data_IF_648095545015
#
_entry.id   IF_648095545015
#
_cell.length_a   1.000
_cell.length_b   1.000
_cell.length_c   1.000
_cell.angle_alpha   90.00
_cell.angle_beta   90.00
_cell.angle_gamma   90.00
#
_symmetry.space_group_name_H-M   'P 1'
#
loop_
_entity.id
_entity.type
_entity.pdbx_description
1 polymer ?
#
# COMPACT_ATOMS: atom_id res chain seq x y z
N UNK A 1 -6.92 2.92 -21.78
CA UNK A 1 -7.40 3.24 -20.12
C UNK A 1 -8.56 2.56 -20.02
N UNK A 2 -9.45 2.69 -20.85
CA UNK A 2 -11.21 2.98 -20.92
C UNK A 2 -11.44 1.22 -20.94
N UNK A 3 -10.54 0.84 -21.91
CA UNK A 3 -10.73 -1.26 -21.99
C UNK A 3 -10.56 -1.84 -20.69
N UNK A 4 -9.59 -1.03 -19.67
CA UNK A 4 -8.58 -1.74 -18.46
C UNK A 4 -10.02 -1.70 -17.90
N UNK A 5 -10.94 -0.74 -17.31
CA UNK A 5 -12.00 -0.68 -16.43
C UNK A 5 -13.24 -1.51 -16.92
N UNK A 6 -12.93 -1.75 -17.96
CA UNK A 6 -14.40 -2.97 -18.41
C UNK A 6 -14.65 -4.26 -18.15
N UNK A 7 -13.13 -4.57 -17.84
CA UNK A 7 -12.69 -6.74 -17.23
C UNK A 7 -12.55 -6.10 -16.33
N UNK A 8 -12.91 -5.63 -15.00
CA UNK A 8 -12.71 -5.61 -13.97
C UNK A 8 -14.65 -5.89 -13.40
N UNK A 9 -14.34 -7.58 -12.72
CA UNK A 9 -16.04 -7.54 -12.53
C UNK A 9 -16.20 -6.67 -11.22
N UNK A 10 -17.74 -6.74 -11.91
CA UNK A 10 -18.73 -5.20 -11.09
C UNK A 10 -18.82 -5.36 -9.45
N UNK A 11 -18.29 -6.21 -8.81
CA UNK A 11 -17.60 -6.34 -7.65
C UNK A 11 -16.21 -6.66 -7.73
N UNK A 12 -15.47 -4.89 -7.12
CA UNK A 12 -14.14 -5.10 -6.54
C UNK A 12 -13.81 -6.21 -6.01
N UNK A 13 -12.97 -6.19 -5.38
CA UNK A 13 -12.26 -6.99 -3.87
C UNK A 13 -12.49 -5.97 -2.50
N UNK A 14 -12.69 -4.75 -3.50
CA UNK A 14 -13.31 -3.53 -2.14
C UNK A 14 -15.17 -3.73 -1.74
N UNK A 15 -15.65 -4.54 -2.79
CA UNK A 15 -17.07 -4.53 -2.74
C UNK A 15 -17.71 -5.56 -1.71
N UNK A 16 -16.72 -6.19 -1.09
CA UNK A 16 -16.94 -7.13 0.19
C UNK A 16 -17.77 -6.46 1.27
N UNK A 17 -19.06 -6.87 1.72
CA UNK A 17 -19.73 -6.35 2.77
C UNK A 17 -19.16 -5.62 3.99
N UNK A 18 -17.85 -6.71 4.01
CA UNK A 18 -16.80 -7.35 5.53
C UNK A 18 -15.92 -6.87 5.63
N UNK A 19 -15.88 -5.00 6.13
CA UNK A 19 -14.81 -4.45 6.21
C UNK A 19 -14.05 -4.73 6.97
N UNK A 20 -14.14 -6.21 7.87
CA UNK A 20 -12.75 -6.49 8.63
C UNK A 20 -12.56 -7.94 7.44
N UNK A 21 -13.03 -8.25 6.11
CA UNK A 21 -12.40 -9.40 5.33
C UNK A 21 -11.61 -8.38 4.21
N UNK A 22 -11.90 -7.22 4.07
CA UNK A 22 -11.59 -6.25 3.50
C UNK A 22 -10.09 -5.36 4.20
N UNK A 23 -10.12 -5.67 5.09
CA UNK A 23 -8.72 -4.85 5.83
C UNK A 23 -7.63 -6.58 5.84
N UNK A 24 -8.49 -7.64 6.31
CA UNK A 24 -7.38 -8.65 6.22
C UNK A 24 -6.74 -9.29 4.81
N UNK A 25 -7.83 -8.93 4.22
CA UNK A 25 -8.21 -9.78 2.85
C UNK A 25 -6.91 -9.13 1.95
N UNK A 26 -6.63 -7.85 2.15
CA UNK A 26 -5.80 -7.08 1.68
C UNK A 26 -4.46 -7.11 2.04
N UNK A 27 -4.28 -7.14 3.38
CA UNK A 27 -2.89 -7.86 3.68
C UNK A 27 -2.29 -9.15 3.60
N UNK A 28 -3.84 -9.85 3.52
CA UNK A 28 -3.19 -11.57 2.87
C UNK A 28 -2.98 -11.80 1.65
N UNK A 29 -3.30 -10.89 0.80
CA UNK A 29 -2.99 -10.70 -0.45
C UNK A 29 -1.61 -9.96 -0.61
N UNK A 30 -1.25 -9.63 -0.18
CA UNK A 30 0.08 -8.85 -0.01
C UNK A 30 0.99 -10.08 0.03
N UNK A 31 0.58 -10.61 1.19
CA UNK A 31 1.89 -12.12 1.72
C UNK A 31 1.94 -12.88 0.60
N UNK A 32 1.21 -12.99 -0.53
CA UNK A 32 1.12 -14.08 -1.20
C UNK A 32 1.65 -13.43 -2.51
N UNK A 33 1.31 -11.81 -2.95
CA UNK A 33 1.72 -11.31 -4.14
C UNK A 33 3.17 -10.87 -3.73
N UNK A 34 3.30 -10.59 -2.79
CA UNK A 34 5.43 -9.85 -2.44
C UNK A 34 6.25 -10.72 -2.94
N UNK A 35 6.10 -12.26 -2.29
CA UNK A 35 7.69 -12.78 -2.18
C UNK A 35 7.36 -13.70 -3.86
N UNK A 36 6.40 -13.54 -4.81
CA UNK A 36 6.29 -13.51 -6.16
C UNK A 36 7.04 -12.76 -6.76
N UNK A 37 6.66 -11.35 -6.58
CA UNK A 37 7.14 -10.10 -7.26
C UNK A 37 9.14 -10.49 -6.62
N UNK A 38 9.25 -10.75 -5.57
CA UNK A 38 11.10 -10.78 -5.16
C UNK A 38 11.28 -12.10 -6.62
N UNK A 39 10.80 -12.97 -6.42
CA UNK A 39 11.37 -14.24 -7.45
C UNK A 39 11.80 -14.04 -8.82
N UNK A 40 10.65 -12.49 -9.29
CA UNK A 40 10.85 -12.49 -10.70
C UNK A 40 11.97 -12.19 -11.50
N UNK A 41 12.46 -13.12 -12.41
CA UNK A 41 13.88 -12.35 -13.00
C UNK A 41 14.61 -11.28 -13.36
N UNK A 42 14.14 -10.21 -13.34
CA UNK A 42 14.27 -8.90 -14.08
C UNK A 42 14.68 -8.56 -12.14
N UNK A 43 13.86 -8.86 -10.77
CA UNK A 43 14.25 -8.19 -10.02
C UNK A 43 15.63 -9.31 -9.29
N UNK A 44 15.28 -10.64 -9.20
CA UNK A 44 16.92 -10.96 -9.34
C UNK A 44 18.23 -10.74 -10.10
N UNK A 45 17.73 -10.38 -11.36
CA UNK A 45 18.98 -9.83 -12.17
C UNK A 45 19.50 -8.62 -11.10
N UNK A 46 18.64 -7.84 -10.94
CA UNK A 46 18.79 -6.22 -10.07
C UNK A 46 19.38 -6.69 -8.77
N UNK A 47 19.07 -7.86 -7.98
CA UNK A 47 19.63 -8.32 -6.74
C UNK A 47 20.98 -8.91 -6.73
N UNK A 48 21.67 -9.90 -7.74
CA UNK A 48 22.58 -10.10 -8.19
C UNK A 48 23.71 -9.56 -8.47
N UNK A 49 22.94 -8.10 -9.11
CA UNK A 49 24.17 -6.99 -9.95
C UNK A 49 25.39 -6.72 -8.63
N UNK A 50 26.08 -6.80 -8.91
CA UNK A 50 27.14 -5.91 -8.09
C UNK A 50 28.24 -4.92 -8.49
N UNK A 51 27.67 -5.15 -10.49
CA UNK A 51 28.58 -3.68 -10.69
C UNK A 51 27.91 -2.65 -11.22
N UNK A 52 26.82 -2.67 -11.52
CA UNK A 52 26.00 -1.57 -11.93
C UNK A 52 25.60 -0.76 -10.32
N UNK A 53 25.87 1.05 -10.79
CA UNK A 53 25.63 1.50 -9.26
C UNK A 53 24.42 2.90 -10.23
N UNK A 54 23.66 3.29 -9.10
CA UNK A 54 22.44 4.07 -9.61
C UNK A 54 22.35 5.40 -8.57
N UNK A 55 22.24 6.35 -9.04
CA UNK A 55 22.11 7.67 -8.61
C UNK A 55 21.22 7.91 -7.62
N UNK A 56 19.59 6.71 -8.34
CA UNK A 56 18.56 6.93 -7.62
C UNK A 56 17.54 5.70 -7.74
N UNK A 57 16.91 5.52 -6.90
CA UNK A 57 15.99 4.60 -6.84
C UNK A 57 15.09 5.37 -6.73
N UNK A 58 13.79 4.76 -7.93
CA UNK A 58 12.35 5.52 -7.93
C UNK A 58 11.64 3.98 -7.61
N UNK A 59 10.62 3.71 -7.09
CA UNK A 59 9.88 3.06 -6.22
C UNK A 59 8.48 3.38 -6.61
N UNK A 60 7.21 2.48 -6.78
CA UNK A 60 5.85 2.98 -6.55
C UNK A 60 5.23 2.05 -5.28
N UNK A 61 4.92 2.61 -4.60
CA UNK A 61 4.12 2.45 -3.05
C UNK A 61 2.72 1.80 -3.24
N UNK A 62 2.04 1.71 -4.39
CA UNK A 62 0.18 1.80 -3.94
C UNK A 62 0.40 0.65 -3.79
N UNK A 63 0.86 -0.54 -4.26
CA UNK A 63 0.36 -1.78 -4.42
C UNK A 63 1.37 -3.02 -3.75
N UNK A 64 1.92 -2.38 -2.00
CA UNK A 64 2.75 -3.95 -1.71
C UNK A 64 3.83 -3.92 -2.03
N UNK A 65 4.26 -2.84 -2.09
CA UNK A 65 5.96 -2.73 -3.09
C UNK A 65 6.76 -1.69 -1.86
N UNK A 66 6.32 -1.70 -0.68
CA UNK A 66 7.61 -1.83 0.24
C UNK A 66 9.09 -2.13 0.32
N UNK A 67 8.87 -3.78 0.48
CA UNK A 67 10.62 -3.89 0.04
C UNK A 67 11.13 -4.15 -1.25
N UNK A 68 10.61 -3.21 -1.87
CA UNK A 68 11.79 -2.74 -2.47
C UNK A 68 12.50 -1.14 -2.08
N UNK A 69 11.86 -0.53 -1.63
CA UNK A 69 13.22 0.11 -0.46
C UNK A 69 14.07 0.29 -0.24
N UNK A 70 14.20 -1.45 -0.17
CA UNK A 70 15.20 -2.02 0.20
C UNK A 70 16.49 -1.78 -0.90
N UNK A 71 16.16 -1.76 -1.75
CA UNK A 71 17.38 -1.68 -3.03
C UNK A 71 17.49 0.27 -3.03
N UNK A 72 17.23 0.90 -2.23
CA UNK A 72 18.37 2.14 -2.15
C UNK A 72 19.16 1.79 -1.03
N UNK A 73 19.44 0.82 -0.05
CA UNK A 73 19.97 -0.27 0.75
C UNK A 73 21.34 -0.40 0.08
N UNK A 74 20.89 -1.41 -1.04
CA UNK A 74 21.95 -2.11 -1.48
C UNK A 74 22.76 -1.32 -2.97
N UNK A 75 21.80 -0.53 -3.54
CA UNK A 75 22.60 0.40 -4.26
C UNK A 75 23.49 1.66 -3.63
N UNK A 76 23.63 2.00 -2.37
CA UNK A 76 23.85 3.07 -1.73
C UNK A 76 23.11 4.58 -2.03
N UNK A 77 21.89 4.28 -2.65
CA UNK A 77 21.33 5.33 -3.65
C UNK A 77 20.21 5.88 -2.48
N UNK A 78 19.53 7.44 -2.84
CA UNK A 78 18.11 7.74 -2.45
C UNK A 78 17.09 7.03 -3.06
N UNK A 79 16.23 6.81 -2.60
CA UNK A 79 14.51 6.14 -2.90
C UNK A 79 13.72 7.38 -2.71
N UNK A 80 13.12 7.49 -3.88
CA UNK A 80 11.87 8.11 -4.26
C UNK A 80 10.49 7.44 -4.03
N UNK A 81 10.08 7.38 -3.56
CA UNK A 81 8.62 6.42 -3.88
C UNK A 81 7.92 7.49 -3.52
N UNK A 82 6.56 6.72 -4.90
CA UNK A 82 5.53 7.96 -5.29
C UNK A 82 4.73 7.45 -5.38
N UNK A 83 3.16 7.59 -4.68
CA UNK A 83 1.47 6.59 -4.90
C UNK A 83 0.84 7.43 -5.84
N UNK A 84 0.19 6.07 -7.06
CA UNK A 84 -0.17 7.00 -8.42
C UNK A 84 -1.66 7.81 -8.11
N UNK A 85 -2.63 7.06 -6.85
CA UNK A 85 -4.07 7.21 -7.07
C UNK A 85 -3.80 7.46 -5.69
N UNK A 86 -3.93 7.69 -4.62
CA UNK A 86 -4.36 7.64 -3.02
C UNK A 86 -3.28 7.29 -2.17
N UNK A 87 -3.75 7.69 -0.75
CA UNK A 87 -2.35 7.45 0.17
C UNK A 87 -3.53 6.40 1.27
N UNK A 88 -2.70 5.41 1.24
CA UNK A 88 -3.05 3.97 1.80
C UNK A 88 -2.78 4.54 3.45
N UNK A 89 -2.82 4.18 4.49
CA UNK A 89 -2.70 3.95 6.31
C UNK A 89 -1.25 4.12 6.59
N UNK A 90 -1.10 2.49 6.15
CA UNK A 90 0.55 2.23 6.57
C UNK A 90 1.34 2.54 6.05
N UNK A 91 1.48 2.97 4.31
CA UNK A 91 2.62 3.52 3.66
C UNK A 91 2.37 5.47 4.02
N UNK A 92 1.57 5.69 4.19
CA UNK A 92 1.47 7.34 4.95
C UNK A 92 2.13 7.54 6.45
N UNK A 93 1.54 6.35 7.08
CA UNK A 93 2.44 6.59 8.53
C UNK A 93 3.74 6.45 8.60
N UNK A 94 4.42 5.20 7.89
CA UNK A 94 5.80 5.22 7.66
C UNK A 94 6.49 6.02 6.83
N UNK A 95 6.00 6.75 5.99
CA UNK A 95 6.81 8.53 5.66
C UNK A 95 6.51 9.59 6.41
N UNK A 96 5.45 9.06 7.05
CA UNK A 96 5.43 10.54 8.52
C UNK A 96 4.07 11.50 7.68
N UNK A 97 3.57 10.83 7.01
CA UNK A 97 2.50 11.71 6.28
C UNK A 97 1.09 12.17 6.93
N UNK A 98 1.15 12.90 7.29
CA UNK A 98 -0.15 13.18 8.04
C UNK A 98 -1.60 13.49 7.56
N UNK A 99 -2.33 12.28 7.47
CA UNK A 99 -3.36 12.46 6.93
C UNK A 99 -4.71 13.03 7.71
N UNK A 100 -5.50 14.15 7.04
CA UNK A 100 -6.42 14.84 8.22
C UNK A 100 -7.69 14.29 8.32
N UNK A 101 -7.86 13.24 9.19
CA UNK A 101 -8.60 11.87 9.01
C UNK A 101 -10.28 12.60 9.63
N UNK A 102 -9.93 13.91 10.43
CA UNK A 102 -11.39 14.29 10.72
C UNK A 102 -12.20 14.78 9.40
N UNK A 103 -11.74 15.01 8.24
CA UNK A 103 -12.34 15.47 6.84
C UNK A 103 -11.43 14.74 5.47
N UNK A 104 -10.68 13.98 5.46
CA UNK A 104 -10.00 12.76 4.52
C UNK A 104 -10.82 11.61 4.70
N UNK A 105 -12.01 11.27 3.70
CA UNK A 105 -12.45 9.91 4.14
C UNK A 105 -11.45 8.93 3.78
N UNK A 106 -11.49 7.68 4.87
CA UNK A 106 -10.37 6.47 4.17
C UNK A 106 -11.32 6.17 2.95
N UNK A 107 -10.32 5.48 1.98
CA UNK A 107 -10.80 4.98 0.52
C UNK A 107 -11.71 4.01 0.47
N UNK A 108 -12.02 3.21 1.42
CA UNK A 108 -13.23 1.96 1.29
C UNK A 108 -14.09 2.49 1.94
N UNK A 109 -14.53 3.45 2.94
CA UNK A 109 -15.94 4.21 3.46
C UNK A 109 -16.51 4.91 2.60
N UNK A 110 -16.22 5.10 1.48
CA UNK A 110 -17.02 5.90 0.31
C UNK A 110 -17.60 7.42 0.90
N UNK A 111 -17.21 7.60 2.07
CA UNK A 111 -17.70 8.97 2.69
C UNK A 111 -17.10 9.97 1.83
N UNK A 112 -18.00 11.12 1.58
CA UNK A 112 -17.09 12.62 1.40
C UNK A 112 -16.78 13.44 1.94
N UNK A 113 -15.79 14.79 1.77
CA UNK A 113 -15.51 15.61 2.76
C UNK A 113 -16.03 15.88 4.02
N UNK A 114 -17.77 15.96 3.62
CA UNK A 114 -18.71 16.14 4.63
C UNK A 114 -19.14 14.56 5.08
N UNK A 115 -18.17 14.52 6.79
CA UNK A 115 -18.80 13.28 7.39
C UNK A 115 -19.68 13.98 8.92
N UNK A 116 -20.39 13.55 9.12
CA UNK A 116 -20.92 13.56 10.62
C UNK A 116 -19.80 12.54 11.86
N UNK A 117 -19.75 13.19 12.98
CA UNK A 117 -19.39 12.97 13.90
C UNK A 117 -18.84 11.00 14.20
N UNK A 118 -20.15 10.58 14.07
CA UNK A 118 -19.73 9.04 14.10
C UNK A 118 -19.06 8.62 12.79
N UNK A 119 -19.19 9.38 11.87
CA UNK A 119 -18.07 8.78 10.71
C UNK A 119 -17.27 8.98 10.67
N UNK A 120 -16.53 10.27 11.64
CA UNK A 120 -15.22 10.92 11.41
C UNK A 120 -14.29 9.91 12.55
N UNK A 121 -15.23 9.44 13.96
CA UNK A 121 -14.94 8.44 14.67
C UNK A 121 -14.85 6.84 13.82
N UNK A 122 -15.51 6.51 13.26
CA UNK A 122 -15.40 5.51 12.31
C UNK A 122 -13.91 5.39 11.60
N UNK A 123 -13.97 6.47 10.83
CA UNK A 123 -12.48 6.74 9.87
C UNK A 123 -11.49 6.90 10.76
N UNK A 124 -11.48 6.99 11.92
CA UNK A 124 -9.99 7.54 12.57
C UNK A 124 -9.77 6.14 13.08
N UNK A 125 -10.34 5.33 13.60
CA UNK A 125 -10.88 4.36 14.22
C UNK A 125 -10.69 2.94 12.82
N UNK A 126 -10.91 2.73 11.81
CA UNK A 126 -9.98 1.80 10.58
C UNK A 126 -8.69 2.23 10.25
N UNK A 127 -8.57 3.57 10.01
CA UNK A 127 -7.12 3.84 9.81
C UNK A 127 -6.14 3.01 10.80
N UNK A 128 -6.06 3.56 12.30
CA UNK A 128 -5.59 2.70 13.40
C UNK A 128 -5.15 1.81 13.23
N UNK A 129 -6.40 0.90 12.99
CA UNK A 129 -6.30 -0.21 12.74
C UNK A 129 -5.90 -1.27 11.57
N UNK A 130 -6.13 -0.17 10.51
CA UNK A 130 -5.20 -0.54 9.42
C UNK A 130 -4.13 -0.54 9.37
N UNK A 131 -3.33 0.23 9.83
CA UNK A 131 -1.91 1.05 10.44
C UNK A 131 -1.54 -0.44 11.37
N UNK A 132 -2.20 -0.49 12.70
CA UNK A 132 -1.65 -1.75 13.27
C UNK A 132 -1.87 -3.03 12.97
N UNK A 133 -2.99 -3.15 12.35
CA UNK A 133 -2.73 -4.88 11.54
C UNK A 133 -1.77 -4.91 10.26
N UNK A 134 -1.21 -3.77 9.67
CA UNK A 134 -0.13 -3.88 8.28
C UNK A 134 1.16 -4.07 9.42
N UNK A 135 1.13 -2.97 10.24
CA UNK A 135 2.52 -3.26 11.24
C UNK A 135 2.94 -4.39 11.95
N UNK A 136 1.59 -4.82 12.91
CA UNK A 136 2.36 -6.21 13.24
C UNK A 136 2.05 -7.69 12.69
N UNK A 137 1.14 -7.46 11.57
CA UNK A 137 1.18 -8.83 11.05
C UNK A 137 1.61 -8.99 9.26
N UNK A 138 1.68 -7.90 9.06
CA UNK A 138 2.45 -7.87 7.68
C UNK A 138 3.62 -7.52 7.52
N UNK A 139 4.54 -6.61 8.25
CA UNK A 139 5.38 -6.17 7.99
C UNK A 139 6.24 -6.98 9.00
N UNK A 140 5.83 -7.59 9.83
CA UNK A 140 6.99 -8.39 10.71
C UNK A 140 6.44 -9.99 9.86
N UNK A 141 6.06 -10.22 9.10
CA UNK A 141 6.01 -11.18 8.08
C UNK A 141 6.89 -11.23 7.07
N UNK A 142 7.76 -9.97 6.37
CA UNK A 142 8.27 -9.56 5.66
C UNK A 142 9.80 -9.65 6.02
#
# INVERSE_FOLDING_TARGET
MTEFMATLPNSSPLDMDNELLQLFGFWAISLIFSPKALQLEPVQRLLQDTDSKFDLVITEAWFIQEPFVAFGHKFNAPVISFMSAFFFPLPAHLTGNHLPLAYAPHIRQGFSDRMTFLQRAKNVFLYYCEVMIGSTFYLYKQ
#
